data_IF_911020858349
#
_entry.id   IF_911020858349
#
_cell.length_a   1.000
_cell.length_b   1.000
_cell.length_c   1.000
_cell.angle_alpha   90.00
_cell.angle_beta   90.00
_cell.angle_gamma   90.00
#
_symmetry.space_group_name_H-M   'P 1'
#
loop_
_entity.id
_entity.type
_entity.pdbx_description
1 polymer ?
#
# COMPACT_ATOMS: atom_id res chain seq x y z
N UNK A 1 38.72 23.56 -20.08
CA UNK A 1 38.90 21.49 -20.19
C UNK A 1 37.63 21.03 -20.28
N UNK A 2 37.39 20.80 -21.57
CA UNK A 2 35.94 20.79 -22.53
C UNK A 2 35.63 19.47 -21.90
N UNK A 3 34.43 18.72 -22.34
CA UNK A 3 33.66 17.53 -22.40
C UNK A 3 33.99 16.84 -22.98
N UNK A 4 34.10 15.54 -22.61
CA UNK A 4 34.21 14.07 -23.47
C UNK A 4 32.99 13.08 -24.14
N UNK A 5 32.20 13.80 -25.09
CA UNK A 5 31.33 13.12 -25.76
C UNK A 5 31.88 11.96 -26.66
N UNK A 6 31.52 10.17 -26.02
CA UNK A 6 31.71 9.45 -27.07
C UNK A 6 30.73 9.27 -28.13
N UNK A 7 30.85 9.53 -29.44
CA UNK A 7 30.62 9.05 -30.82
C UNK A 7 30.50 7.38 -30.77
N UNK A 8 29.39 6.79 -31.18
CA UNK A 8 29.47 5.76 -31.74
C UNK A 8 28.28 5.95 -33.05
N UNK A 9 29.09 6.32 -34.31
CA UNK A 9 28.57 6.01 -35.63
C UNK A 9 29.23 4.37 -36.27
N UNK A 10 27.90 3.91 -37.12
CA UNK A 10 27.47 3.13 -37.74
C UNK A 10 27.84 1.47 -37.68
N UNK A 11 27.23 0.77 -37.18
CA UNK A 11 26.76 -0.63 -38.05
C UNK A 11 25.42 -1.01 -38.79
N UNK A 12 25.41 -1.91 -39.64
CA UNK A 12 24.74 -1.61 -40.85
C UNK A 12 23.66 -2.76 -40.85
N UNK A 13 22.49 -2.10 -41.39
CA UNK A 13 21.12 -3.14 -42.03
C UNK A 13 21.61 -4.33 -42.27
N UNK A 14 20.66 -5.60 -42.02
CA UNK A 14 20.66 -6.88 -42.63
C UNK A 14 19.73 -7.10 -42.67
N UNK A 15 18.42 -7.25 -43.34
CA UNK A 15 17.11 -7.94 -43.49
C UNK A 15 17.11 -9.18 -43.74
N UNK A 16 16.65 -10.26 -42.83
CA UNK A 16 16.37 -11.25 -43.34
C UNK A 16 15.00 -12.49 -42.25
N UNK A 17 13.78 -12.32 -42.77
CA UNK A 17 12.83 -13.34 -43.11
C UNK A 17 12.81 -13.97 -41.48
N UNK A 18 11.35 -14.39 -41.36
CA UNK A 18 10.87 -15.67 -40.35
C UNK A 18 11.36 -16.14 -39.35
N UNK A 19 10.52 -16.27 -38.21
CA UNK A 19 9.39 -16.46 -38.04
C UNK A 19 8.50 -16.72 -36.79
N UNK A 20 7.55 -16.45 -36.18
CA UNK A 20 6.42 -16.77 -35.50
C UNK A 20 5.20 -15.81 -35.79
N UNK A 21 4.88 -16.15 -35.94
CA UNK A 21 3.07 -15.29 -35.69
C UNK A 21 2.02 -16.52 -34.33
N UNK A 22 2.08 -15.31 -33.89
CA UNK A 22 0.57 -15.96 -32.55
C UNK A 22 0.41 -14.55 -32.65
N UNK A 23 -0.53 -13.90 -32.74
CA UNK A 23 -1.39 -13.00 -32.46
C UNK A 23 -3.24 -13.12 -32.76
N UNK A 24 -4.22 -13.53 -32.03
CA UNK A 24 -5.57 -13.25 -31.71
C UNK A 24 -5.99 -12.55 -31.25
N UNK A 25 -6.38 -11.46 -31.94
CA UNK A 25 -6.78 -10.31 -32.32
C UNK A 25 -8.53 -10.16 -33.01
N UNK A 26 -9.20 -9.98 -32.56
CA UNK A 26 -10.29 -10.18 -33.46
C UNK A 26 -10.88 -8.87 -33.45
N UNK A 27 -10.78 -7.70 -34.16
CA UNK A 27 -11.28 -6.48 -33.84
C UNK A 27 -12.45 -6.34 -34.72
N UNK A 28 -13.75 -6.17 -34.19
CA UNK A 28 -14.94 -6.09 -34.55
C UNK A 28 -14.81 -4.32 -34.96
N UNK A 29 -15.10 -4.00 -36.74
CA UNK A 29 -15.28 -3.27 -37.08
C UNK A 29 -14.90 -3.34 -38.86
N UNK A 30 -16.29 -3.04 -39.25
CA UNK A 30 -16.03 -2.65 -40.49
C UNK A 30 -17.67 -2.39 -40.70
N UNK A 31 -18.13 -1.64 -40.45
CA UNK A 31 -20.04 -1.34 -41.10
C UNK A 31 -19.67 -1.38 -42.92
N UNK A 32 -20.02 -2.22 -43.41
CA UNK A 32 -19.81 -2.56 -44.68
C UNK A 32 -21.03 -2.09 -45.63
N UNK A 33 -21.20 -0.99 -46.15
CA UNK A 33 -22.50 -0.80 -47.72
C UNK A 33 -23.35 -1.42 -47.57
N UNK A 34 -24.24 -0.83 -47.88
CA UNK A 34 -25.52 -1.57 -48.61
C UNK A 34 -24.97 -1.56 -49.77
N UNK A 35 -26.11 -2.58 -50.42
CA UNK A 35 -25.82 -2.92 -51.49
C UNK A 35 -27.41 -2.76 -52.00
N UNK A 36 -27.93 -1.58 -52.63
CA UNK A 36 -29.25 -1.62 -53.44
C UNK A 36 -29.18 -2.71 -54.67
N UNK A 37 -29.74 -3.41 -54.70
CA UNK A 37 -29.84 -4.21 -56.12
C UNK A 37 -31.90 -3.95 -56.79
N UNK A 38 -31.06 -3.71 -57.71
CA UNK A 38 -32.33 -3.33 -58.68
C UNK A 38 -33.32 -4.41 -59.41
N UNK A 39 -34.10 -3.54 -59.05
CA UNK A 39 -35.54 -4.53 -59.21
C UNK A 39 -35.86 -5.57 -60.56
N UNK A 40 -36.04 -6.72 -61.10
CA UNK A 40 -36.22 -7.62 -61.92
C UNK A 40 -37.47 -7.97 -62.20
N UNK A 41 -38.59 -7.60 -61.95
CA UNK A 41 -40.15 -8.04 -62.17
C UNK A 41 -39.67 -9.28 -63.29
N UNK A 42 -40.01 -10.02 -62.87
CA UNK A 42 -40.73 -11.62 -63.62
C UNK A 42 -41.65 -12.13 -62.81
N UNK A 43 -43.47 -11.86 -63.16
CA UNK A 43 -44.36 -12.41 -62.29
C UNK A 43 -44.48 -14.34 -62.97
N UNK A 44 -45.17 -14.56 -62.26
CA UNK A 44 -45.89 -14.94 -61.53
C UNK A 44 -46.67 -16.05 -60.39
N UNK A 45 -47.96 -16.09 -60.14
CA UNK A 45 -47.83 -16.53 -58.20
C UNK A 45 -48.14 -17.52 -57.84
N UNK A 46 -46.78 -18.18 -56.95
CA UNK A 46 -47.51 -19.28 -56.20
C UNK A 46 -47.85 -19.57 -54.77
N UNK A 47 -48.89 -19.93 -54.38
CA UNK A 47 -49.47 -19.68 -53.20
C UNK A 47 -48.67 -20.67 -52.22
N UNK A 48 -47.70 -20.06 -51.10
CA UNK A 48 -47.81 -20.92 -49.73
C UNK A 48 -46.91 -20.35 -48.70
N UNK A 49 -47.46 -18.86 -48.43
CA UNK A 49 -47.62 -18.15 -47.60
C UNK A 49 -48.83 -18.49 -46.43
N UNK A 50 -48.58 -20.04 -45.64
CA UNK A 50 -49.87 -19.98 -45.04
C UNK A 50 -49.06 -20.55 -43.44
N UNK A 51 -47.98 -21.37 -44.06
CA UNK A 51 -47.50 -21.92 -42.94
C UNK A 51 -46.51 -21.80 -41.89
N UNK A 52 -45.58 -21.02 -42.97
CA UNK A 52 -44.08 -20.72 -41.98
C UNK A 52 -44.54 -19.23 -41.22
N UNK A 53 -45.72 -18.42 -41.01
CA UNK A 53 -46.20 -17.75 -40.31
C UNK A 53 -46.87 -18.12 -38.82
N UNK A 54 -47.02 -19.29 -38.84
CA UNK A 54 -46.97 -19.97 -37.36
C UNK A 54 -46.01 -20.19 -36.21
N UNK A 55 -45.35 -20.79 -36.93
CA UNK A 55 -43.93 -21.17 -36.21
C UNK A 55 -42.89 -19.93 -35.46
N UNK A 56 -43.26 -18.79 -36.20
CA UNK A 56 -42.34 -17.40 -35.83
C UNK A 56 -43.31 -16.53 -34.91
N UNK A 57 -44.32 -16.96 -34.42
CA UNK A 57 -45.02 -15.90 -34.10
C UNK A 57 -44.88 -16.58 -32.29
N UNK A 58 -44.99 -18.24 -32.36
CA UNK A 58 -44.82 -18.86 -31.04
C UNK A 58 -43.79 -18.88 -30.17
N UNK A 59 -42.33 -18.46 -31.22
CA UNK A 59 -41.22 -18.54 -30.87
C UNK A 59 -40.83 -17.07 -29.97
N UNK A 60 -41.66 -15.84 -30.54
CA UNK A 60 -41.84 -14.68 -29.10
C UNK A 60 -42.14 -14.91 -28.20
N UNK A 61 -43.60 -16.07 -28.00
CA UNK A 61 -44.54 -15.92 -27.16
C UNK A 61 -43.05 -16.68 -25.57
N UNK A 62 -42.59 -17.80 -26.19
CA UNK A 62 -41.70 -18.01 -25.43
C UNK A 62 -40.41 -17.74 -25.01
N UNK A 63 -39.27 -16.42 -25.97
CA UNK A 63 -38.68 -16.11 -25.78
C UNK A 63 -39.38 -14.90 -24.05
N UNK A 64 -40.18 -14.71 -23.91
CA UNK A 64 -40.47 -13.73 -22.88
C UNK A 64 -40.49 -14.82 -21.58
N UNK A 65 -41.24 -15.82 -21.58
CA UNK A 65 -40.91 -16.95 -20.61
C UNK A 65 -38.93 -17.33 -20.15
N UNK A 66 -38.44 -17.41 -21.05
CA UNK A 66 -37.27 -17.62 -21.31
C UNK A 66 -36.56 -16.55 -20.40
N UNK A 67 -36.75 -15.15 -20.79
CA UNK A 67 -35.78 -14.01 -20.26
C UNK A 67 -36.39 -14.02 -18.90
N UNK A 68 -37.86 -13.94 -18.99
CA UNK A 68 -38.24 -13.54 -17.31
C UNK A 68 -38.10 -15.03 -16.47
N UNK A 69 -37.95 -16.21 -16.88
CA UNK A 69 -37.29 -17.49 -15.97
C UNK A 69 -35.50 -17.38 -16.03
N UNK A 70 -34.56 -16.54 -17.06
CA UNK A 70 -33.07 -15.94 -16.47
C UNK A 70 -33.66 -15.08 -15.76
N UNK A 71 -33.88 -14.05 -16.02
CA UNK A 71 -33.83 -13.10 -15.18
C UNK A 71 -34.13 -13.07 -13.27
N UNK A 72 -35.22 -14.12 -13.09
CA UNK A 72 -35.36 -14.80 -11.98
C UNK A 72 -34.57 -15.34 -11.33
N UNK A 73 -33.44 -16.52 -12.40
CA UNK A 73 -32.95 -16.96 -12.13
C UNK A 73 -32.03 -15.82 -11.37
N UNK A 74 -30.86 -15.03 -12.04
CA UNK A 74 -29.88 -13.87 -12.02
C UNK A 74 -30.57 -13.41 -10.16
N UNK A 75 -31.65 -12.79 -10.21
CA UNK A 75 -32.43 -12.32 -9.17
C UNK A 75 -32.09 -12.86 -7.96
N UNK A 76 -32.57 -14.49 -8.36
CA UNK A 76 -32.32 -15.57 -6.54
C UNK A 76 -30.61 -16.21 -6.62
N UNK A 77 -30.02 -15.65 -7.58
CA UNK A 77 -28.25 -15.74 -7.99
C UNK A 77 -27.65 -14.53 -6.82
N UNK A 78 -28.36 -13.05 -7.20
CA UNK A 78 -28.12 -12.40 -6.49
C UNK A 78 -28.47 -12.12 -5.19
N UNK A 79 -29.56 -12.43 -4.77
CA UNK A 79 -30.13 -12.76 -3.17
C UNK A 79 -29.81 -13.53 -2.71
N UNK A 80 -29.38 -14.87 -3.32
CA UNK A 80 -28.88 -15.74 -2.54
C UNK A 80 -27.25 -15.59 -2.33
N UNK A 81 -26.35 -14.81 -3.32
CA UNK A 81 -24.58 -14.41 -3.53
C UNK A 81 -25.09 -13.24 -2.18
N UNK A 82 -26.13 -12.32 -1.75
CA UNK A 82 -26.12 -11.18 -1.01
C UNK A 82 -26.42 -11.98 0.38
N UNK A 83 -27.09 -12.86 0.60
CA UNK A 83 -27.40 -13.80 1.89
C UNK A 83 -26.31 -14.61 2.29
N UNK A 84 -25.57 -14.80 1.39
CA UNK A 84 -24.30 -15.64 1.84
C UNK A 84 -23.44 -14.70 1.89
N UNK A 85 -23.18 -13.89 1.51
CA UNK A 85 -21.89 -12.66 1.89
C UNK A 85 -22.82 -12.48 3.58
N UNK A 86 -21.87 -13.13 4.44
CA UNK A 86 -22.51 -12.90 6.00
C UNK A 86 -21.27 -11.40 6.10
N UNK A 87 -21.76 -10.79 6.80
CA UNK A 87 -21.40 -9.16 6.87
C UNK A 87 -19.64 -9.39 7.79
N UNK A 88 -19.19 -10.57 7.80
CA UNK A 88 -18.12 -10.80 8.02
C UNK A 88 -16.96 -11.59 6.86
N UNK A 89 -16.44 -11.23 6.66
CA UNK A 89 -15.06 -11.75 5.71
C UNK A 89 -15.12 -11.48 4.31
N UNK A 90 -15.53 -9.91 3.47
CA UNK A 90 -14.09 -9.92 2.67
C UNK A 90 -12.81 -9.79 3.40
N UNK A 91 -12.24 -10.72 4.31
CA UNK A 91 -10.98 -10.57 4.42
C UNK A 91 -10.01 -10.90 3.17
N UNK A 92 -10.74 -10.02 1.88
CA UNK A 92 -9.10 -9.94 0.98
C UNK A 92 -8.28 -9.75 1.86
N UNK A 93 -7.33 -10.62 1.86
CA UNK A 93 -5.86 -10.68 2.36
C UNK A 93 -5.57 -9.68 1.22
N UNK A 94 -5.38 -7.99 1.70
CA UNK A 94 -5.00 -6.55 1.17
C UNK A 94 -3.72 -6.74 0.71
N UNK A 95 -3.20 -7.19 -0.77
CA UNK A 95 -2.17 -7.20 -1.30
C UNK A 95 -1.15 -6.28 -0.84
N UNK A 96 -1.77 -5.15 -0.14
CA UNK A 96 -0.61 -4.48 0.17
C UNK A 96 -0.71 -3.81 1.49
N UNK A 97 -0.49 -4.94 2.38
CA UNK A 97 -0.02 -4.48 4.05
C UNK A 97 1.25 -5.51 4.11
N UNK A 98 2.21 -5.09 3.23
CA UNK A 98 3.58 -4.31 2.83
C UNK A 98 4.25 -4.50 4.96
N UNK A 99 5.43 -4.90 5.32
CA UNK A 99 5.87 -4.99 6.70
C UNK A 99 5.02 -5.64 7.72
N UNK A 100 4.03 -6.36 7.91
CA UNK A 100 3.73 -6.87 8.72
C UNK A 100 4.73 -7.98 9.61
N UNK A 101 4.23 -8.10 11.06
CA UNK A 101 4.66 -9.35 11.51
C UNK A 101 4.46 -10.75 11.35
N UNK A 102 5.52 -11.24 10.58
CA UNK A 102 5.74 -12.48 10.17
C UNK A 102 4.94 -13.89 11.42
N UNK A 103 5.17 -13.58 12.44
CA UNK A 103 5.00 -14.41 13.24
C UNK A 103 3.86 -14.80 13.84
N UNK A 104 2.73 -13.65 13.24
CA UNK A 104 1.46 -14.29 13.11
C UNK A 104 0.86 -13.21 14.89
N UNK A 105 1.82 -12.71 15.98
CA UNK A 105 1.28 -12.31 17.04
C UNK A 105 0.61 -10.64 16.46
N UNK A 106 1.08 -10.05 15.88
CA UNK A 106 0.55 -9.26 15.32
C UNK A 106 -0.97 -8.76 14.60
N UNK A 107 -1.61 -8.17 14.77
CA UNK A 107 -2.97 -7.72 14.12
C UNK A 107 -3.06 -7.47 12.62
N UNK A 108 -4.04 -7.31 12.13
CA UNK A 108 -3.76 -6.46 10.71
C UNK A 108 -4.24 -4.81 11.23
N UNK A 109 -3.61 -4.09 10.60
CA UNK A 109 -4.04 -2.11 10.79
C UNK A 109 -4.72 -1.91 9.82
N UNK A 110 -5.97 -1.00 10.14
CA UNK A 110 -6.13 -0.16 9.09
C UNK A 110 -5.07 0.13 8.48
N UNK A 111 -5.50 1.05 6.99
CA UNK A 111 -4.24 2.15 6.10
C UNK A 111 -4.70 3.32 5.91
N UNK A 112 -4.40 4.46 6.32
CA UNK A 112 -5.00 5.63 5.69
C UNK A 112 -3.48 6.14 4.68
N UNK A 113 -4.04 7.30 3.59
CA UNK A 113 -3.54 8.09 3.26
C UNK A 113 -3.14 9.39 3.72
N UNK A 114 -1.60 9.47 3.99
CA UNK A 114 -1.43 10.74 4.37
C UNK A 114 -0.51 11.44 4.00
N UNK A 115 -0.47 12.54 3.68
CA UNK A 115 0.55 13.78 3.12
C UNK A 115 1.67 13.95 4.41
N UNK A 116 2.97 14.43 3.79
CA UNK A 116 4.06 14.41 4.96
C UNK A 116 4.24 15.95 4.63
N UNK A 117 4.33 16.45 6.12
CA UNK A 117 4.29 17.94 6.41
C UNK A 117 5.64 17.71 7.43
N UNK A 118 6.65 19.27 7.16
CA UNK A 118 7.42 19.56 7.82
C UNK A 118 7.02 19.60 9.09
N UNK A 119 7.07 19.38 10.60
CA UNK A 119 6.73 19.93 11.65
C UNK A 119 8.12 20.11 12.53
N UNK A 120 8.06 21.13 12.73
CA UNK A 120 9.57 21.65 13.57
C UNK A 120 8.90 21.41 15.28
N UNK A 121 8.23 21.03 15.48
CA UNK A 121 7.76 20.92 16.85
C UNK A 121 8.42 19.39 17.46
N UNK A 122 9.05 18.54 17.22
CA UNK A 122 9.97 17.19 17.20
C UNK A 122 11.05 17.69 17.24
N UNK A 123 11.62 18.64 16.19
CA UNK A 123 13.25 18.94 16.35
C UNK A 123 13.37 20.31 15.96
N UNK A 124 13.21 21.40 17.06
CA UNK A 124 13.15 22.68 16.60
C UNK A 124 14.41 23.14 15.90
N UNK A 125 14.27 24.57 14.65
CA UNK A 125 15.53 24.44 14.36
C UNK A 125 16.89 24.96 15.43
N UNK A 126 16.30 25.86 16.67
CA UNK A 126 16.87 26.28 17.93
C UNK A 126 17.20 24.61 18.73
N UNK A 127 18.69 24.26 18.09
CA UNK A 127 18.82 22.76 18.59
C UNK A 127 18.43 22.46 20.65
N UNK A 128 18.88 23.88 21.27
CA UNK A 128 18.74 23.93 22.87
C UNK A 128 17.05 23.38 23.12
N UNK A 129 15.99 23.99 21.99
CA UNK A 129 14.59 23.72 21.89
C UNK A 129 14.53 22.40 22.41
N UNK A 130 14.77 21.46 22.07
CA UNK A 130 14.55 20.19 21.48
C UNK A 130 14.96 19.38 23.13
N UNK A 131 15.30 20.25 24.36
CA UNK A 131 15.72 19.58 25.93
C UNK A 131 14.35 20.52 26.54
N UNK A 132 13.60 21.01 26.23
CA UNK A 132 12.04 21.40 26.83
C UNK A 132 11.28 20.53 27.30
N UNK A 133 10.68 20.76 28.20
CA UNK A 133 9.25 19.59 28.17
C UNK A 133 8.27 19.09 27.57
N UNK A 134 8.02 20.24 26.99
CA UNK A 134 6.96 20.33 25.58
C UNK A 134 7.79 19.68 24.69
N UNK A 135 9.04 19.85 23.87
CA UNK A 135 9.43 18.99 22.78
C UNK A 135 9.21 17.57 23.39
N UNK A 136 10.09 17.16 24.88
CA UNK A 136 10.34 15.72 24.87
C UNK A 136 8.81 15.36 25.32
N UNK A 137 7.63 16.22 26.05
CA UNK A 137 6.44 15.60 26.35
C UNK A 137 5.81 15.14 24.73
N UNK A 138 5.95 15.55 23.63
CA UNK A 138 5.56 15.45 22.29
C UNK A 138 5.71 14.07 21.68
N UNK A 139 7.55 13.69 22.08
CA UNK A 139 8.27 12.55 22.04
C UNK A 139 7.70 11.47 22.59
N UNK A 140 7.27 11.67 24.04
CA UNK A 140 6.73 10.90 25.14
C UNK A 140 5.24 10.35 23.95
N UNK A 141 3.94 11.50 23.51
CA UNK A 141 2.80 11.54 23.22
C UNK A 141 2.78 10.44 22.21
N UNK A 142 3.99 10.20 21.19
CA UNK A 142 4.01 9.15 20.47
C UNK A 142 4.23 7.98 20.63
N UNK A 143 5.07 7.79 21.45
CA UNK A 143 4.82 6.56 22.38
C UNK A 143 3.32 5.99 23.11
N UNK A 144 3.31 4.15 22.65
CA UNK A 144 2.39 3.51 23.96
C UNK A 144 2.39 3.86 24.78
N UNK A 145 1.85 3.83 25.36
CA UNK A 145 2.21 3.34 26.55
C UNK A 145 2.91 1.61 27.01
N UNK A 146 3.84 1.07 27.74
CA UNK A 146 4.22 0.49 27.73
C UNK A 146 5.48 0.11 26.58
N UNK A 147 5.53 1.40 26.31
CA UNK A 147 6.81 1.92 24.86
C UNK A 147 7.29 0.41 24.01
N UNK A 148 5.90 -0.10 23.29
CA UNK A 148 5.75 -1.13 22.40
C UNK A 148 6.55 -2.12 22.94
N UNK A 149 7.20 -2.49 24.24
CA UNK A 149 7.05 -3.84 24.67
C UNK A 149 5.70 -4.64 25.13
N UNK A 150 5.73 -5.45 24.22
CA UNK A 150 4.61 -6.28 24.01
C UNK A 150 4.92 -7.77 24.73
N UNK A 151 3.75 -8.10 25.31
CA UNK A 151 4.22 -9.56 26.51
C UNK A 151 2.80 -10.46 25.20
N UNK A 152 3.81 -11.37 24.76
CA UNK A 152 3.30 -12.58 24.15
C UNK A 152 2.97 -13.71 24.72
N UNK A 153 2.25 -13.94 25.30
CA UNK A 153 1.20 -15.57 25.81
C UNK A 153 0.89 -16.69 24.96
N UNK A 154 0.92 -17.68 25.41
CA UNK A 154 1.18 -18.93 24.25
C UNK A 154 2.12 -18.82 23.17
N UNK A 155 3.19 -18.90 23.33
CA UNK A 155 4.14 -18.60 22.18
C UNK A 155 4.61 -19.98 21.43
N UNK A 156 3.62 -20.89 21.96
CA UNK A 156 3.84 -22.02 20.73
C UNK A 156 2.77 -21.94 19.75
N UNK A 157 1.85 -21.15 20.31
CA UNK A 157 0.78 -20.63 18.73
C UNK A 157 1.53 -19.97 17.53
N UNK A 158 2.41 -19.58 17.51
CA UNK A 158 3.43 -18.44 16.99
C UNK A 158 4.51 -19.16 16.16
N UNK A 159 5.04 -18.59 15.06
CA UNK A 159 6.15 -19.13 14.23
C UNK A 159 7.44 -17.84 14.48
N UNK A 160 8.66 -18.43 14.03
CA UNK A 160 9.57 -17.33 14.27
C UNK A 160 10.22 -16.45 14.93
N UNK A 161 9.30 -16.67 15.52
CA UNK A 161 9.71 -15.59 17.27
C UNK A 161 11.23 -15.31 17.29
N UNK A 162 11.74 -14.24 17.75
CA UNK A 162 13.02 -14.10 17.95
C UNK A 162 13.50 -14.40 19.39
N UNK A 163 14.21 -14.47 19.71
CA UNK A 163 14.38 -14.56 21.45
C UNK A 163 14.09 -13.52 21.85
N UNK A 164 13.23 -14.04 23.07
CA UNK A 164 12.37 -12.93 24.27
C UNK A 164 14.06 -12.28 24.53
N UNK A 165 13.45 -10.74 25.35
CA UNK A 165 13.83 -9.84 25.87
C UNK A 165 13.81 -10.79 27.47
N UNK A 166 14.42 -10.48 28.05
CA UNK A 166 14.72 -10.99 29.91
C UNK A 166 13.74 -10.03 30.71
N UNK A 167 12.80 -10.53 30.41
CA UNK A 167 11.83 -10.37 31.66
C UNK A 167 11.37 -10.66 32.63
N UNK A 168 10.85 -10.49 34.08
CA UNK A 168 10.42 -11.73 34.99
C UNK A 168 9.23 -11.77 34.45
N UNK A 169 9.21 -13.35 34.91
CA UNK A 169 7.57 -14.01 34.99
C UNK A 169 6.78 -13.79 33.45
N UNK A 170 7.28 -12.83 32.23
CA UNK A 170 6.65 -12.33 30.91
C UNK A 170 7.67 -13.11 29.24
N UNK A 171 6.96 -13.35 29.02
CA UNK A 171 7.53 -13.70 27.15
C UNK A 171 7.34 -12.09 26.83
N UNK A 172 8.71 -10.95 26.72
CA UNK A 172 8.38 -10.00 26.04
C UNK A 172 8.85 -9.95 25.05
N UNK A 173 8.75 -8.94 23.77
CA UNK A 173 9.15 -8.35 22.70
C UNK A 173 9.16 -6.88 23.09
N UNK A 174 10.05 -6.22 21.47
CA UNK A 174 9.57 -4.94 21.24
C UNK A 174 8.81 -5.07 19.96
N UNK A 175 8.27 -3.96 19.22
CA UNK A 175 7.65 -3.77 17.96
C UNK A 175 8.51 -2.72 17.42
N UNK A 176 8.98 -3.52 15.97
CA UNK A 176 10.06 -2.66 15.15
C UNK A 176 9.90 -1.49 15.28
N UNK A 177 8.41 -0.81 15.01
CA UNK A 177 8.04 0.66 14.61
C UNK A 177 8.25 1.42 16.12
N UNK A 178 8.54 0.87 17.16
CA UNK A 178 8.48 1.44 18.37
C UNK A 178 10.17 1.71 18.56
N UNK A 179 10.57 0.43 18.23
CA UNK A 179 12.15 0.95 18.43
C UNK A 179 12.56 1.69 16.68
N UNK A 180 12.37 1.64 16.08
CA UNK A 180 12.57 2.59 14.89
C UNK A 180 12.22 4.31 15.21
N UNK A 181 11.42 4.49 16.16
CA UNK A 181 10.93 5.78 16.49
C UNK A 181 11.61 5.85 18.13
N UNK A 182 12.10 5.01 18.72
CA UNK A 182 13.43 5.00 19.72
C UNK A 182 14.95 5.34 18.73
N UNK A 183 15.28 4.58 18.03
CA UNK A 183 16.08 5.26 17.53
C UNK A 183 16.20 6.82 16.63
N UNK A 184 15.02 7.13 16.36
CA UNK A 184 14.76 8.36 15.72
C UNK A 184 15.07 9.53 16.72
N UNK A 185 13.93 9.36 17.94
CA UNK A 185 14.53 10.13 18.89
C UNK A 185 15.62 10.43 19.09
N UNK A 186 16.83 9.03 19.84
CA UNK A 186 18.49 8.89 20.31
C UNK A 186 19.28 10.00 19.20
N UNK A 187 18.67 9.73 17.91
CA UNK A 187 19.41 10.55 16.63
C UNK A 187 19.21 12.22 17.24
N UNK A 188 18.05 12.51 17.27
CA UNK A 188 17.91 13.94 17.05
C UNK A 188 18.57 14.23 18.26
N UNK A 189 17.96 13.51 19.65
CA UNK A 189 18.42 13.53 21.07
C UNK A 189 20.17 14.51 20.89
N UNK A 190 20.91 13.18 20.28
CA UNK A 190 22.57 13.37 20.41
C UNK A 190 22.88 14.58 19.23
N UNK A 191 21.93 14.87 18.17
CA UNK A 191 21.83 16.17 17.35
C UNK A 191 21.91 17.69 18.02
N UNK A 192 21.26 17.48 18.86
CA UNK A 192 20.85 18.16 19.40
C UNK A 192 22.01 19.06 20.65
N UNK A 193 22.19 17.93 21.45
CA UNK A 193 23.13 17.85 22.66
C UNK A 193 24.63 18.27 21.89
N UNK A 194 24.80 17.88 20.67
CA UNK A 194 25.89 18.40 20.30
C UNK A 194 25.92 19.60 19.60
N UNK A 195 25.25 19.86 19.35
CA UNK A 195 25.18 21.59 18.42
C UNK A 195 24.58 22.79 19.52
N UNK A 196 24.01 22.49 20.57
CA UNK A 196 23.82 23.05 21.85
C UNK A 196 24.42 23.35 22.85
N UNK A 197 25.60 22.00 23.11
CA UNK A 197 26.28 22.00 24.51
C UNK A 197 25.61 21.46 25.73
N UNK A 198 24.62 20.86 25.36
CA UNK A 198 23.50 19.88 26.39
C UNK A 198 24.60 18.96 26.54
N UNK A 199 24.37 18.27 27.72
CA UNK A 199 24.35 16.79 27.74
C UNK A 199 24.18 15.49 27.13
N UNK A 200 24.86 15.09 26.41
CA UNK A 200 24.30 13.89 26.03
C UNK A 200 24.63 12.31 26.99
N UNK A 201 23.81 11.46 26.37
CA UNK A 201 24.48 10.05 27.11
C UNK A 201 25.67 9.30 26.90
N UNK A 202 26.46 9.13 27.85
CA UNK A 202 28.15 8.48 27.43
C UNK A 202 28.35 7.53 26.73
N UNK A 203 27.33 6.31 26.00
CA UNK A 203 26.65 5.56 25.07
C UNK A 203 26.23 6.07 23.66
N UNK A 204 26.58 7.64 23.80
CA UNK A 204 25.67 8.13 22.54
C UNK A 204 26.27 7.73 21.25
N UNK A 205 27.97 7.59 21.23
CA UNK A 205 28.22 7.37 20.16
C UNK A 205 28.07 5.58 19.60
N UNK A 206 28.09 4.90 20.48
CA UNK A 206 27.86 3.35 20.24
C UNK A 206 26.31 3.21 19.92
N UNK A 207 25.62 3.95 20.27
CA UNK A 207 24.00 4.26 20.42
C UNK A 207 23.62 4.85 18.58
N UNK A 208 24.51 5.71 18.66
CA UNK A 208 24.46 6.44 17.27
C UNK A 208 24.58 5.31 15.93
N UNK A 209 25.44 4.87 15.69
CA UNK A 209 26.05 3.80 15.11
C UNK A 209 24.95 2.74 14.97
N UNK A 210 24.67 1.60 16.05
CA UNK A 210 23.53 1.27 16.01
C UNK A 210 22.53 1.74 15.17
N UNK A 211 21.36 2.11 15.10
CA UNK A 211 20.51 3.90 15.28
C UNK A 211 20.82 4.00 13.57
N UNK A 212 21.68 4.11 12.70
CA UNK A 212 21.90 4.83 12.04
C UNK A 212 22.12 3.34 11.06
N UNK A 213 22.62 2.03 11.64
CA UNK A 213 22.45 1.17 10.74
C UNK A 213 20.98 0.46 10.61
N UNK A 214 20.54 0.41 11.92
CA UNK A 214 18.89 -0.44 12.11
C UNK A 214 17.81 1.07 11.39
N UNK A 215 17.94 2.12 11.47
CA UNK A 215 17.16 2.51 10.42
C UNK A 215 17.53 2.89 8.89
N UNK A 216 18.37 2.75 8.43
CA UNK A 216 19.14 1.98 7.27
C UNK A 216 18.53 0.66 6.89
N UNK A 217 18.60 -0.01 7.39
CA UNK A 217 17.79 -1.70 7.25
C UNK A 217 16.27 -1.01 7.19
N UNK A 218 16.13 -0.51 8.34
CA UNK A 218 14.19 -0.26 8.00
C UNK A 218 13.97 0.48 6.93
N UNK A 219 14.27 1.23 6.62
CA UNK A 219 14.06 2.13 5.13
C UNK A 219 14.04 1.14 3.95
N UNK A 220 15.24 0.26 3.78
CA UNK A 220 15.22 -0.75 2.82
C UNK A 220 14.27 -1.77 2.81
N UNK A 221 14.10 -2.25 3.85
CA UNK A 221 13.29 -3.05 4.21
C UNK A 221 11.49 -2.62 3.63
N UNK A 222 11.57 -1.62 4.24
CA UNK A 222 10.01 -1.00 4.24
C UNK A 222 9.57 -0.07 3.25
N UNK A 223 11.03 0.04 2.28
CA UNK A 223 10.80 0.64 0.67
C UNK A 223 9.70 1.36 0.19
N UNK A 224 9.42 2.56 0.54
CA UNK A 224 8.21 3.23 0.48
C UNK A 224 8.69 3.75 -0.95
N UNK A 225 8.05 3.91 -2.10
CA UNK A 225 8.01 4.10 -3.28
C UNK A 225 6.98 4.97 -3.77
N UNK A 226 6.43 5.99 -2.90
CA UNK A 226 5.85 7.39 -2.64
C UNK A 226 6.69 7.99 -3.75
N UNK A 227 6.09 8.73 -4.99
CA UNK A 227 6.66 10.06 -5.80
C UNK A 227 6.73 11.11 -4.70
N UNK A 228 8.13 11.61 -4.73
CA UNK A 228 8.41 12.57 -4.69
C UNK A 228 8.66 13.75 -5.49
N UNK A 229 7.93 15.16 -5.25
CA UNK A 229 7.55 16.31 -5.69
C UNK A 229 9.32 17.55 -5.27
N UNK A 230 9.09 18.66 -6.54
CA UNK A 230 10.08 19.53 -6.19
C UNK A 230 10.05 20.49 -4.23
N UNK A 231 10.90 20.55 -4.07
CA UNK A 231 11.29 20.92 -2.61
C UNK A 231 10.22 22.64 -2.99
N UNK A 232 9.89 22.56 -1.21
CA UNK A 232 9.13 23.30 -1.28
C UNK A 232 9.60 24.17 0.26
N UNK A 233 10.67 23.56 0.85
CA UNK A 233 11.57 23.86 2.19
C UNK A 233 12.35 24.31 1.85
N UNK A 234 13.05 24.39 1.29
CA UNK A 234 14.51 23.91 0.51
C UNK A 234 15.17 25.95 0.92
N UNK A 235 16.03 26.19 1.37
CA UNK A 235 16.46 27.83 1.32
C UNK A 235 17.06 28.53 0.48
N UNK A 236 17.32 27.42 -0.50
CA UNK A 236 18.65 28.03 -2.21
C UNK A 236 17.58 27.27 -3.28
N UNK A 237 16.15 27.11 -3.21
CA UNK A 237 15.21 26.14 -4.02
C UNK A 237 15.98 25.85 -5.18
N UNK A 238 17.13 24.80 -4.77
CA UNK A 238 17.83 23.97 -5.78
C UNK A 238 17.56 22.81 -6.37
N UNK A 239 16.57 22.81 -6.79
CA UNK A 239 15.68 21.96 -7.89
C UNK A 239 15.59 20.52 -6.85
N UNK A 240 15.85 20.01 -5.84
CA UNK A 240 15.84 19.17 -5.16
C UNK A 240 14.41 18.14 -4.73
N UNK A 241 14.26 17.72 -4.05
CA UNK A 241 13.20 17.55 -3.17
C UNK A 241 13.19 17.28 -1.80
N UNK A 242 12.16 17.40 -1.18
CA UNK A 242 12.03 17.25 0.03
C UNK A 242 10.74 16.68 0.63
N UNK A 243 10.15 15.57 -0.26
CA UNK A 243 9.04 15.20 0.07
C UNK A 243 8.16 15.61 0.48
N UNK A 244 7.79 16.78 1.04
CA UNK A 244 6.62 17.80 1.22
C UNK A 244 5.26 18.01 0.30
N UNK A 245 4.30 17.05 0.35
CA UNK A 245 3.15 16.97 -0.70
C UNK A 245 2.97 15.65 -1.16
N UNK A 246 4.17 14.99 -0.73
CA UNK A 246 3.72 13.46 -1.56
C UNK A 246 2.48 12.67 -0.66
N UNK A 247 2.41 12.19 -1.27
CA UNK A 247 0.91 10.78 -0.81
C UNK A 247 1.52 9.36 -0.42
N UNK A 248 1.46 9.04 1.06
CA UNK A 248 2.01 7.80 1.38
C UNK A 248 0.88 6.96 1.67
N UNK A 249 1.12 5.65 1.77
CA UNK A 249 0.06 4.57 2.46
C UNK A 249 0.53 3.83 3.85
N UNK A 250 -0.25 5.05 5.05
CA UNK A 250 0.36 4.35 5.75
C UNK A 250 -0.65 3.16 6.58
N UNK A 251 0.18 2.73 7.57
CA UNK A 251 -0.78 2.18 8.89
C UNK A 251 -1.35 2.94 9.41
N UNK A 252 -2.50 3.03 10.23
CA UNK A 252 -2.71 3.95 10.80
C UNK A 252 -2.67 3.90 12.65
N UNK A 253 -1.52 4.77 12.91
CA UNK A 253 -0.91 5.20 13.77
C UNK A 253 -1.55 5.00 15.08
N UNK A 254 -2.99 5.50 15.04
CA UNK A 254 -3.62 5.35 16.34
C UNK A 254 -4.09 3.83 16.80
N UNK A 255 -4.54 3.07 15.73
CA UNK A 255 -4.90 1.93 15.29
C UNK A 255 -3.64 0.82 16.15
N UNK A 256 -2.06 1.20 15.36
CA UNK A 256 -0.92 0.69 15.83
C UNK A 256 -0.72 0.70 17.71
N UNK A 257 -0.83 2.43 17.74
CA UNK A 257 -0.83 2.51 19.15
C UNK A 257 -1.59 2.34 20.54
N UNK A 258 -2.93 2.10 19.75
CA UNK A 258 -4.02 1.38 20.69
C UNK A 258 -3.97 -0.34 21.28
N UNK A 259 -3.57 -0.73 19.72
CA UNK A 259 -3.03 -2.34 19.70
C UNK A 259 -1.44 -2.79 20.73
N UNK A 260 -0.86 -1.34 20.67
CA UNK A 260 0.58 -1.95 21.56
C UNK A 260 0.44 -1.62 23.14
N UNK A 261 -0.73 -0.73 23.34
CA UNK A 261 -1.03 -0.28 24.64
C UNK A 261 -2.16 -1.58 24.96
N UNK A 262 -3.17 -2.45 24.67
CA UNK A 262 -3.73 -3.80 24.82
C UNK A 262 -2.62 -4.91 25.26
N UNK A 263 -1.39 -4.98 24.57
CA UNK A 263 -0.77 -5.82 25.03
C UNK A 263 0.39 -5.80 25.47
N UNK A 264 0.39 -4.23 26.22
CA UNK A 264 1.75 -4.20 27.03
C UNK A 264 2.40 -4.93 27.82
N UNK A 265 3.88 -4.64 28.03
CA UNK A 265 4.61 -6.00 29.52
C UNK A 265 4.23 -5.47 30.60
N UNK A 266 4.19 -3.09 30.37
CA UNK A 266 4.31 -2.53 31.76
C UNK A 266 3.55 -1.71 31.33
N UNK A 267 3.64 -0.24 32.01
CA UNK A 267 2.78 0.87 31.91
C UNK A 267 3.56 1.73 31.67
N UNK A 268 4.83 2.08 31.45
CA UNK A 268 5.72 3.35 31.33
C UNK A 268 5.32 4.27 29.96
N UNK A 269 6.37 5.27 29.62
CA UNK A 269 5.76 5.70 28.07
C UNK A 269 6.73 7.20 28.00
N UNK A 270 8.09 6.76 28.71
CA UNK A 270 8.83 7.58 28.56
C UNK A 270 9.88 7.26 27.29
N UNK A 271 10.28 7.56 26.26
CA UNK A 271 10.84 7.70 24.96
C UNK A 271 12.38 7.68 25.56
N UNK A 272 12.79 8.47 26.45
CA UNK A 272 14.10 8.27 27.06
C UNK A 272 14.22 7.86 28.58
#
# INVERSE_FOLDING_TARGET
MESQKAKYANLRHVDDSDDSRSSTEVDDSLMGNEKEWHDVELGTPTTRAGRIRKFVTDFKSARWFIDTGLLLIILVLLVRDQRRRPVAEEKEVNPWQFGQDLTGVGPRFTQRITTFQRDESYAPNNTAEFFTDEVLQRWNDLMPKGMGFVWVNDTQKYHDLPTPIEWPDKTVFTTSATHQLHCLFAVVQTYSGLTSGHEIPEDHHWHMIHCFDYMRQAIMCSSDMALEGLETTFPDHNGGSDGWDSKHVCRDWNDVKSYLESVRAYDDQLIY
#
